data_IF_974694371423
#
_entry.id   IF_974694371423
#
_cell.length_a   1.000
_cell.length_b   1.000
_cell.length_c   1.000
_cell.angle_alpha   90.00
_cell.angle_beta   90.00
_cell.angle_gamma   90.00
#
_symmetry.space_group_name_H-M   'P 1'
#
loop_
_entity.id
_entity.type
_entity.pdbx_description
1 polymer ?
#
# COMPACT_ATOMS: atom_id res chain seq x y z
N UNK A 1 -7.22 25.38 -0.03
CA UNK A 1 -8.48 25.60 -0.12
C UNK A 1 -8.62 24.90 -1.60
N UNK A 2 -8.23 25.71 -2.46
CA UNK A 2 -8.07 25.49 -3.76
C UNK A 2 -7.16 24.13 -4.54
N UNK A 3 -6.53 23.99 -3.43
CA UNK A 3 -5.53 22.36 -4.00
C UNK A 3 -6.42 21.33 -3.97
N UNK A 4 -7.47 21.17 -2.62
CA UNK A 4 -8.07 20.44 -1.75
C UNK A 4 -9.50 20.25 -2.75
N UNK A 5 -9.82 21.24 -3.24
CA UNK A 5 -11.17 21.45 -3.84
C UNK A 5 -11.14 20.73 -5.01
N UNK A 6 -9.33 20.50 -5.81
CA UNK A 6 -9.73 20.32 -7.23
C UNK A 6 -8.85 18.50 -6.87
N UNK A 7 -8.21 18.18 -5.45
CA UNK A 7 -8.57 16.58 -5.19
C UNK A 7 -9.87 16.35 -5.48
N UNK A 8 -10.53 16.43 -4.22
CA UNK A 8 -12.19 16.38 -4.39
C UNK A 8 -12.69 15.98 -5.86
N UNK A 9 -12.67 16.78 -6.82
CA UNK A 9 -13.06 16.97 -8.21
C UNK A 9 -12.44 15.72 -8.96
N UNK A 10 -10.83 15.77 -8.98
CA UNK A 10 -10.33 14.35 -9.64
C UNK A 10 -11.42 13.30 -8.90
N UNK A 11 -11.04 13.24 -7.61
CA UNK A 11 -11.36 11.87 -6.82
C UNK A 11 -12.91 11.74 -7.23
N UNK A 12 -13.61 12.91 -7.51
CA UNK A 12 -15.36 12.54 -7.58
C UNK A 12 -15.36 11.59 -9.60
N UNK A 13 -14.49 12.85 -9.96
CA UNK A 13 -14.70 11.74 -11.64
C UNK A 13 -13.86 10.19 -11.91
N UNK A 14 -13.08 9.94 -10.88
CA UNK A 14 -12.83 8.56 -10.77
C UNK A 14 -13.98 7.67 -10.58
N UNK A 15 -14.28 8.00 -9.42
CA UNK A 15 -15.72 7.72 -8.73
C UNK A 15 -16.62 7.41 -9.98
N UNK A 16 -17.07 8.25 -10.86
CA UNK A 16 -17.97 8.49 -12.09
C UNK A 16 -17.30 7.83 -13.00
N UNK A 17 -16.19 7.48 -13.31
CA UNK A 17 -15.66 6.78 -14.43
C UNK A 17 -15.99 5.13 -13.96
N UNK A 18 -15.52 4.77 -12.28
CA UNK A 18 -15.84 3.50 -12.04
C UNK A 18 -17.16 3.24 -11.86
N UNK A 19 -17.89 3.49 -11.68
CA UNK A 19 -19.23 3.37 -11.66
C UNK A 19 -19.70 3.03 -12.64
N UNK A 20 -19.48 4.06 -14.09
CA UNK A 20 -19.53 3.87 -15.60
C UNK A 20 -18.78 2.39 -15.90
N UNK A 21 -18.25 2.04 -15.70
CA UNK A 21 -17.22 0.50 -16.09
C UNK A 21 -17.92 -0.38 -15.21
N UNK A 22 -18.30 0.00 -14.66
CA UNK A 22 -19.27 -1.45 -13.74
C UNK A 22 -20.37 -1.81 -13.94
N UNK A 23 -21.10 -0.29 -14.57
CA UNK A 23 -22.50 -0.46 -15.32
C UNK A 23 -22.28 -0.92 -16.66
N UNK A 24 -20.79 -0.72 -17.64
CA UNK A 24 -20.91 -1.49 -18.94
C UNK A 24 -20.30 -2.85 -18.98
N UNK A 25 -19.83 -3.18 -17.95
CA UNK A 25 -19.06 -5.09 -17.59
C UNK A 25 -20.22 -5.75 -16.91
N UNK A 26 -20.36 -6.77 -16.44
CA UNK A 26 -20.75 -7.69 -15.90
C UNK A 26 -19.98 -7.60 -14.89
N UNK A 27 -19.82 -6.81 -13.51
CA UNK A 27 -19.10 -7.11 -12.78
C UNK A 27 -19.41 -7.87 -11.23
N UNK A 28 -18.43 -8.16 -10.56
CA UNK A 28 -18.52 -9.28 -9.50
C UNK A 28 -19.14 -7.95 -8.00
N UNK A 29 -20.37 -8.77 -7.24
CA UNK A 29 -20.86 -8.10 -6.38
C UNK A 29 -20.30 -7.53 -5.20
N UNK A 30 -19.06 -8.35 -4.55
CA UNK A 30 -17.89 -8.15 -4.21
C UNK A 30 -17.11 -6.34 -4.50
N UNK A 31 -17.21 -6.66 -5.50
CA UNK A 31 -16.75 -5.01 -6.67
C UNK A 31 -17.78 -3.94 -6.76
N UNK A 32 -18.65 -4.37 -6.21
CA UNK A 32 -19.85 -3.34 -5.98
C UNK A 32 -19.99 -2.61 -4.44
N UNK A 33 -19.94 -4.08 -4.01
CA UNK A 33 -19.41 -3.82 -2.47
C UNK A 33 -18.35 -2.87 -1.81
N UNK A 34 -16.95 -2.87 -2.27
CA UNK A 34 -15.96 -1.92 -2.11
C UNK A 34 -16.24 -0.82 -2.85
N UNK A 35 -16.97 -0.83 -3.87
CA UNK A 35 -17.01 0.71 -4.32
C UNK A 35 -17.69 1.38 -3.68
N UNK A 36 -18.72 1.33 -3.46
CA UNK A 36 -19.97 1.70 -2.28
C UNK A 36 -19.36 1.71 -0.97
N UNK A 37 -18.54 1.27 -0.54
CA UNK A 37 -17.61 1.82 0.76
C UNK A 37 -16.85 2.82 0.26
N UNK A 38 -16.35 2.82 -0.67
CA UNK A 38 -15.30 3.86 -0.70
C UNK A 38 -16.13 5.23 -1.26
N UNK A 39 -17.14 5.15 -2.03
CA UNK A 39 -18.03 6.19 -2.08
C UNK A 39 -18.45 6.53 -0.84
N UNK A 40 -19.05 5.99 -0.07
CA UNK A 40 -19.34 6.04 1.03
C UNK A 40 -18.46 7.08 1.88
N UNK A 41 -17.05 6.19 2.21
CA UNK A 41 -16.51 6.72 2.89
C UNK A 41 -15.72 8.66 2.46
N UNK A 42 -16.24 8.49 1.09
CA UNK A 42 -15.72 9.65 0.11
C UNK A 42 -16.65 10.71 0.59
N UNK A 43 -17.76 10.40 0.66
CA UNK A 43 -18.98 10.76 0.67
C UNK A 43 -18.72 11.77 2.09
N UNK A 44 -18.50 11.34 3.30
CA UNK A 44 -18.36 11.52 4.63
C UNK A 44 -17.57 12.88 4.31
N UNK A 45 -15.85 12.23 3.81
CA UNK A 45 -15.55 13.45 3.72
C UNK A 45 -15.38 14.52 3.11
N UNK A 46 -16.28 14.93 2.01
CA UNK A 46 -16.35 15.59 1.44
C UNK A 46 -17.77 16.38 2.34
N UNK A 47 -18.61 15.91 3.29
CA UNK A 47 -19.27 16.75 4.19
C UNK A 47 -18.49 17.35 5.29
N UNK A 48 -17.71 16.56 5.68
CA UNK A 48 -16.94 17.48 6.69
C UNK A 48 -15.90 18.36 6.11
N UNK A 49 -15.56 18.23 4.96
CA UNK A 49 -14.61 19.47 4.27
C UNK A 49 -15.80 20.66 3.27
N UNK A 50 -17.18 20.68 3.76
CA UNK A 50 -17.74 21.40 3.22
C UNK A 50 -17.50 22.86 2.92
N UNK A 51 -16.79 23.34 3.74
CA UNK A 51 -16.60 24.91 4.04
C UNK A 51 -15.38 25.13 3.01
N UNK A 52 -14.85 23.95 1.89
CA UNK A 52 -13.87 23.85 1.04
C UNK A 52 -14.01 24.45 -0.36
N UNK A 53 -15.82 24.73 -0.46
CA UNK A 53 -16.46 24.68 -1.72
C UNK A 53 -16.50 26.45 -1.53
N UNK A 54 -16.00 27.14 -2.46
CA UNK A 54 -16.66 28.82 -2.53
C UNK A 54 -18.11 28.34 -2.86
N UNK A 55 -18.41 27.52 -3.88
CA UNK A 55 -20.32 27.81 -3.72
C UNK A 55 -20.64 26.87 -3.32
N UNK A 56 -21.74 26.71 -2.67
CA UNK A 56 -22.58 26.02 -1.76
C UNK A 56 -23.54 25.28 -2.86
N UNK A 57 -24.03 26.07 -4.37
CA UNK A 57 -24.70 25.01 -5.01
C UNK A 57 -23.66 23.66 -5.71
N UNK A 58 -22.50 23.79 -5.73
CA UNK A 58 -21.38 22.90 -6.34
C UNK A 58 -21.44 21.93 -5.33
N UNK A 59 -21.22 22.02 -3.54
CA UNK A 59 -21.01 21.18 -2.95
C UNK A 59 -22.56 20.38 -2.74
N UNK A 60 -23.70 20.97 -3.20
CA UNK A 60 -24.67 20.46 -2.79
C UNK A 60 -24.98 19.53 -4.13
N UNK A 61 -24.79 19.57 -5.48
CA UNK A 61 -24.72 19.30 -6.81
C UNK A 61 -23.63 18.01 -6.62
N UNK A 62 -22.27 17.73 -5.84
CA UNK A 62 -21.67 16.81 -5.71
C UNK A 62 -22.34 16.01 -4.50
N UNK A 63 -22.78 16.05 -3.59
CA UNK A 63 -23.64 15.54 -2.44
C UNK A 63 -24.64 14.49 -3.21
N UNK A 64 -25.52 15.30 -4.13
CA UNK A 64 -26.52 14.97 -4.74
C UNK A 64 -25.73 13.89 -5.66
N UNK A 65 -25.00 13.88 -6.56
CA UNK A 65 -24.38 13.36 -7.60
C UNK A 65 -23.76 11.89 -6.58
N UNK A 66 -22.95 12.19 -5.47
CA UNK A 66 -22.31 10.86 -4.75
C UNK A 66 -23.92 9.71 -4.03
N UNK A 67 -24.71 10.63 -3.71
CA UNK A 67 -26.01 9.62 -3.48
C UNK A 67 -26.71 9.13 -4.92
N UNK A 68 -26.68 9.43 -5.23
CA UNK A 68 -27.44 8.92 -6.92
C UNK A 68 -26.32 7.87 -7.21
N UNK A 69 -25.15 7.88 -7.33
CA UNK A 69 -24.19 7.12 -7.80
C UNK A 69 -24.11 5.42 -6.53
N UNK A 70 -24.20 6.22 -5.24
CA UNK A 70 -25.00 5.25 -4.30
C UNK A 70 -25.72 4.10 -4.44
N UNK A 71 -27.15 4.74 -4.94
CA UNK A 71 -28.09 4.17 -5.29
C UNK A 71 -28.14 3.16 -6.25
N UNK A 72 -27.10 4.06 -7.41
CA UNK A 72 -26.93 3.26 -8.66
C UNK A 72 -25.87 1.95 -7.99
N UNK A 73 -24.58 1.77 -7.23
CA UNK A 73 -23.86 0.57 -6.89
C UNK A 73 -25.23 -0.20 -6.34
N UNK A 74 -25.59 0.15 -5.46
CA UNK A 74 -27.06 -0.70 -4.71
C UNK A 74 -27.88 -1.86 -5.55
N UNK A 75 -28.12 -0.57 -6.42
CA UNK A 75 -29.61 -1.48 -7.45
C UNK A 75 -28.73 -2.34 -7.80
N UNK A 76 -27.40 -2.38 -8.90
CA UNK A 76 -26.60 -3.14 -9.53
C UNK A 76 -26.29 -4.34 -8.34
N UNK A 77 -26.01 -4.02 -7.05
CA UNK A 77 -25.67 -4.81 -6.51
C UNK A 77 -26.78 -5.85 -5.83
N UNK A 78 -28.03 -5.77 -6.03
CA UNK A 78 -29.02 -6.23 -5.72
C UNK A 78 -29.37 -7.11 -7.11
N UNK A 79 -29.33 -6.46 -8.60
CA UNK A 79 -29.22 -7.25 -9.31
C UNK A 79 -28.59 -8.55 -9.50
N UNK A 80 -27.04 -8.05 -9.45
CA UNK A 80 -25.76 -8.93 -9.22
C UNK A 80 -26.05 -10.05 -8.46
N UNK A 81 -26.40 -10.08 -6.77
CA UNK A 81 -26.52 -10.97 -6.10
C UNK A 81 -27.69 -12.22 -6.24
N UNK A 82 -28.77 -11.38 -7.33
CA UNK A 82 -29.69 -12.30 -7.67
C UNK A 82 -29.53 -13.39 -8.97
N UNK A 83 -28.71 -12.69 -9.76
CA UNK A 83 -27.91 -13.60 -10.93
C UNK A 83 -26.83 -14.36 -9.84
N UNK A 84 -26.38 -14.42 -8.51
CA UNK A 84 -25.36 -15.06 -8.19
C UNK A 84 -25.68 -16.06 -7.38
N UNK A 85 -27.25 -16.17 -7.33
CA UNK A 85 -27.46 -17.20 -6.59
C UNK A 85 -27.09 -18.65 -7.26
N UNK A 86 -25.77 -18.88 -7.72
CA UNK A 86 -24.82 -20.03 -8.24
C UNK A 86 -23.69 -19.96 -7.62
N UNK A 87 -23.29 -18.89 -6.64
CA UNK A 87 -22.69 -18.74 -5.76
C UNK A 87 -21.63 -18.08 -5.51
N UNK A 88 -20.58 -17.85 -4.34
CA UNK A 88 -19.76 -16.13 -4.29
C UNK A 88 -18.72 -16.70 -5.11
N UNK A 89 -17.80 -15.47 -5.43
CA UNK A 89 -17.21 -15.57 -6.49
C UNK A 89 -15.92 -15.60 -5.87
N UNK A 90 -15.07 -16.81 -5.55
CA UNK A 90 -14.24 -17.05 -4.65
C UNK A 90 -12.79 -15.93 -5.08
N UNK A 91 -12.97 -14.96 -4.44
CA UNK A 91 -11.59 -13.84 -4.70
C UNK A 91 -10.56 -14.08 -4.88
N UNK A 92 -10.34 -15.05 -3.58
CA UNK A 92 -9.01 -15.54 -2.85
C UNK A 92 -8.65 -17.15 -2.27
N UNK A 93 -8.70 -17.66 -3.58
CA UNK A 93 -8.41 -19.30 -3.44
C UNK A 93 -6.76 -20.03 -3.21
N UNK A 94 -6.39 -21.40 -2.77
CA UNK A 94 -6.04 -21.83 -2.72
C UNK A 94 -5.75 -22.87 -3.19
N UNK A 95 -4.69 -22.97 -4.76
CA UNK A 95 -4.05 -24.06 -5.51
C UNK A 95 -3.27 -25.05 -5.37
N UNK A 96 -3.60 -26.22 -4.82
CA UNK A 96 -2.83 -27.67 -4.79
C UNK A 96 -2.17 -27.95 -6.08
N UNK A 97 -0.67 -28.02 -6.26
CA UNK A 97 -0.48 -28.09 -7.11
C UNK A 97 -0.41 -29.73 -7.46
N UNK A 98 -0.56 -30.24 -6.32
CA UNK A 98 -0.51 -31.80 -5.98
C UNK A 98 1.50 -31.99 -5.81
N UNK A 99 2.04 -31.23 -5.71
CA UNK A 99 3.25 -31.71 -5.43
C UNK A 99 3.90 -31.26 -3.85
N UNK A 100 5.04 -31.94 -2.88
CA UNK A 100 4.73 -31.05 -1.76
C UNK A 100 5.45 -30.20 -1.39
N UNK A 101 3.97 -29.46 -1.11
CA UNK A 101 4.75 -27.73 -0.60
C UNK A 101 3.74 -27.07 -0.18
N UNK A 102 3.58 -25.82 -0.01
CA UNK A 102 2.79 -24.52 0.54
C UNK A 102 1.64 -24.74 -0.10
N UNK A 103 0.10 -24.58 -0.23
CA UNK A 103 -0.39 -24.39 -1.41
C UNK A 103 -0.57 -22.63 -1.99
N UNK A 104 -0.56 -22.22 -3.16
CA UNK A 104 -0.12 -21.52 -4.05
C UNK A 104 -1.53 -20.61 -3.29
N UNK A 105 -1.18 -19.00 -2.62
CA UNK A 105 -2.55 -18.43 -2.82
C UNK A 105 -2.82 -17.81 -4.52
N UNK A 106 -3.83 -17.84 -4.59
CA UNK A 106 -4.41 -17.60 -6.25
C UNK A 106 -5.77 -16.61 -5.72
N UNK A 107 -5.64 -14.94 -6.56
CA UNK A 107 -6.14 -14.25 -6.76
C UNK A 107 -6.92 -13.74 -8.02
N UNK A 108 -8.52 -14.02 -7.70
CA UNK A 108 -9.23 -13.52 -9.18
C UNK A 108 -8.99 -12.65 -9.82
N UNK A 109 -8.44 -12.94 -10.75
CA UNK A 109 -7.75 -12.24 -11.97
C UNK A 109 -8.06 -10.95 -12.38
N UNK A 110 -9.88 -10.57 -12.67
CA UNK A 110 -10.76 -9.67 -13.12
C UNK A 110 -11.13 -8.63 -11.54
N UNK A 111 -10.91 -9.19 -10.38
CA UNK A 111 -10.83 -8.42 -9.11
C UNK A 111 -9.72 -7.90 -9.21
N UNK A 112 -8.70 -8.48 -9.39
CA UNK A 112 -7.12 -8.06 -9.32
C UNK A 112 -7.02 -6.51 -10.60
N UNK A 113 -7.28 -6.99 -11.68
CA UNK A 113 -7.42 -5.66 -12.47
C UNK A 113 -7.96 -4.54 -11.92
N UNK A 114 -9.73 -4.83 -11.39
CA UNK A 114 -9.85 -3.50 -11.02
C UNK A 114 -9.64 -2.64 -9.97
N UNK A 115 -8.67 -3.55 -9.03
CA UNK A 115 -8.73 -3.25 -7.74
C UNK A 115 -7.27 -2.79 -7.62
N UNK A 116 -6.40 -2.93 -8.63
CA UNK A 116 -5.33 -2.28 -9.42
C UNK A 116 -5.55 -0.64 -9.71
N UNK A 117 -6.43 -0.70 -10.71
CA UNK A 117 -6.77 0.92 -11.32
C UNK A 117 -7.28 1.74 -9.80
N UNK A 118 -7.82 1.46 -8.98
CA UNK A 118 -8.70 2.18 -7.55
C UNK A 118 -7.36 2.40 -6.52
N UNK A 119 -6.28 0.98 -5.94
CA UNK A 119 -6.07 0.96 -4.87
C UNK A 119 -4.25 0.64 -5.03
N UNK A 120 -3.62 1.63 -3.97
CA UNK A 120 -2.26 0.88 -4.29
C UNK A 120 -2.06 -0.75 -3.66
N UNK A 121 -0.62 -1.56 -3.94
CA UNK A 121 -0.42 -2.96 -3.60
C UNK A 121 -0.48 -3.12 -2.04
N UNK A 122 -0.66 -1.91 -1.56
CA UNK A 122 -0.37 -2.07 0.13
C UNK A 122 -1.72 -2.38 0.40
N UNK A 123 -3.03 -1.27 0.33
CA UNK A 123 -3.92 -1.05 0.56
C UNK A 123 -4.97 -2.38 -0.04
N UNK A 124 -4.86 -3.18 -1.66
CA UNK A 124 -5.13 -4.32 -1.70
C UNK A 124 -4.92 -5.29 -0.84
N UNK A 125 -3.74 -5.44 -0.71
CA UNK A 125 -2.92 -6.18 0.29
C UNK A 125 -3.63 -6.25 2.10
N UNK A 126 -3.34 -5.28 2.53
CA UNK A 126 -4.52 -4.88 3.78
C UNK A 126 -5.68 -5.65 3.87
N UNK A 127 -6.62 -4.99 2.66
CA UNK A 127 -7.95 -5.37 2.34
C UNK A 127 -8.05 -6.96 2.23
N UNK A 128 -7.22 -7.90 1.17
CA UNK A 128 -7.32 -9.12 1.03
C UNK A 128 -6.87 -9.93 2.38
N UNK A 129 -6.29 -9.54 3.45
CA UNK A 129 -5.32 -9.87 4.51
C UNK A 129 -3.97 -10.50 3.60
N UNK A 130 -3.67 -9.90 2.71
CA UNK A 130 -2.56 -10.54 2.11
C UNK A 130 -1.27 -9.32 2.29
N UNK A 131 -0.02 -10.14 2.11
CA UNK A 131 1.33 -9.48 1.89
C UNK A 131 1.33 -8.40 0.50
N UNK A 132 1.76 -7.77 0.86
CA UNK A 132 1.90 -6.83 -0.26
C UNK A 132 2.99 -7.36 -1.83
N UNK A 133 4.01 -8.16 -1.25
CA UNK A 133 5.02 -8.68 -2.08
C UNK A 133 4.39 -9.78 -2.85
N UNK A 134 2.80 -10.71 -2.23
CA UNK A 134 1.52 -11.62 -2.92
C UNK A 134 1.20 -10.87 -4.23
N UNK A 135 0.82 -9.59 -3.61
CA UNK A 135 -0.45 -8.95 -4.63
C UNK A 135 0.97 -8.55 -5.61
N UNK A 136 1.86 -7.96 -5.14
CA UNK A 136 2.72 -7.41 -6.73
C UNK A 136 3.15 -8.75 -7.38
N UNK A 137 3.30 -10.17 -6.98
CA UNK A 137 3.33 -11.24 -7.16
C UNK A 137 2.56 -11.78 -8.74
N UNK A 138 1.53 -11.75 -8.19
CA UNK A 138 -0.20 -12.01 -8.81
C UNK A 138 -0.19 -11.26 -9.75
N UNK A 139 0.26 -9.68 -9.71
CA UNK A 139 -0.31 -8.41 -10.79
C UNK A 139 1.07 -8.64 -12.18
N UNK A 140 2.21 -9.08 -11.64
CA UNK A 140 3.57 -9.21 -12.61
C UNK A 140 2.99 -10.93 -13.43
N UNK A 141 2.35 -11.61 -12.70
CA UNK A 141 2.15 -13.15 -12.92
C UNK A 141 0.81 -12.77 -14.24
N UNK A 142 -0.59 -12.31 -14.17
CA UNK A 142 -1.43 -11.74 -14.72
C UNK A 142 -1.05 -10.26 -16.07
N UNK A 143 0.60 -9.91 -15.92
CA UNK A 143 0.46 -8.62 -16.75
C UNK A 143 0.11 -7.84 -16.91
N UNK A 144 -0.14 -7.37 -15.41
CA UNK A 144 -0.99 -5.89 -14.68
C UNK A 144 -0.03 -5.09 -14.70
N UNK A 145 0.87 -5.78 -13.79
CA UNK A 145 2.09 -4.44 -13.73
C UNK A 145 3.25 -4.95 -14.60
N UNK A 146 3.89 -3.64 -15.29
CA UNK A 146 5.11 -4.47 -15.83
C UNK A 146 6.46 -4.87 -14.65
N UNK A 147 7.29 -5.68 -15.46
CA UNK A 147 7.91 -6.36 -14.39
C UNK A 147 9.37 -4.96 -14.39
N UNK A 148 9.07 -4.41 -13.12
CA UNK A 148 10.15 -3.29 -12.53
C UNK A 148 11.36 -3.59 -13.29
N UNK A 149 11.98 -2.51 -13.80
CA UNK A 149 13.00 -2.37 -14.41
C UNK A 149 14.11 -2.56 -12.86
N UNK A 150 14.91 -3.65 -12.54
CA UNK A 150 16.20 -3.16 -11.31
C UNK A 150 16.52 -2.52 -11.40
N UNK A 151 16.38 -1.20 -10.38
CA UNK A 151 17.03 0.29 -10.52
C UNK A 151 18.18 0.23 -10.04
N UNK A 152 18.77 -1.17 -9.97
CA UNK A 152 20.20 -1.23 -9.99
C UNK A 152 20.77 -1.75 -11.00
N UNK A 153 21.18 -1.00 -11.80
CA UNK A 153 22.17 -1.36 -13.46
C UNK A 153 22.74 -3.02 -13.32
N UNK A 154 21.45 -3.90 -13.86
CA UNK A 154 22.84 -5.18 -13.64
C UNK A 154 24.10 -5.28 -14.46
N UNK A 155 24.91 -4.33 -14.15
CA UNK A 155 26.44 -4.34 -14.69
C UNK A 155 26.72 -5.52 -13.66
N UNK A 156 26.83 -6.40 -13.78
CA UNK A 156 27.69 -7.59 -13.27
C UNK A 156 27.52 -8.88 -13.52
N UNK A 157 28.36 -9.42 -14.49
CA UNK A 157 29.26 -10.75 -14.24
C UNK A 157 29.25 -11.25 -13.15
N UNK A 158 28.50 -12.05 -12.66
CA UNK A 158 28.54 -12.40 -11.06
C UNK A 158 30.25 -13.52 -10.89
N UNK A 159 31.14 -12.59 -11.22
CA UNK A 159 32.14 -13.55 -10.38
C UNK A 159 32.17 -13.15 -9.13
N UNK A 160 32.07 -14.38 -7.87
CA UNK A 160 32.12 -13.81 -6.46
C UNK A 160 33.45 -13.72 -6.23
N UNK A 161 33.40 -11.97 -6.37
CA UNK A 161 35.03 -11.80 -5.20
C UNK A 161 34.33 -10.98 -4.48
N UNK A 162 34.64 -11.31 -3.25
CA UNK A 162 34.56 -10.89 -1.71
C UNK A 162 35.28 -9.60 -2.05
N UNK A 163 35.72 -8.58 -2.63
CA UNK A 163 36.78 -7.71 -2.57
C UNK A 163 36.75 -6.76 -1.75
N UNK A 164 37.73 -6.77 -0.93
CA UNK A 164 37.90 -5.95 0.80
C UNK A 164 37.95 -4.56 -0.01
N UNK A 165 36.53 -4.16 0.37
CA UNK A 165 35.92 -2.58 -0.14
C UNK A 165 36.16 -1.45 1.55
N UNK A 166 37.25 -1.79 2.17
CA UNK A 166 37.97 -0.83 2.46
C UNK A 166 39.65 -1.74 3.26
N UNK A 167 40.62 -0.54 3.52
CA UNK A 167 41.45 -1.10 3.80
C UNK A 167 41.50 -0.84 4.87
N UNK A 168 40.38 -0.73 5.67
CA UNK A 168 40.64 -0.56 7.01
C UNK A 168 41.65 -1.76 7.81
N UNK A 169 42.85 -1.65 9.11
CA UNK A 169 43.34 -2.61 9.51
C UNK A 169 42.54 -3.58 10.42
N UNK A 170 42.63 -4.38 10.86
CA UNK A 170 41.84 -4.95 12.34
C UNK A 170 42.10 -4.05 13.37
N UNK A 171 43.17 -3.64 13.83
CA UNK A 171 43.19 -2.60 14.69
C UNK A 171 42.13 -1.22 14.35
N UNK A 172 42.22 -1.07 13.43
CA UNK A 172 41.25 0.62 13.36
C UNK A 172 39.37 -0.34 13.50
N UNK A 173 39.19 -1.40 12.78
CA UNK A 173 37.75 -2.02 12.87
C UNK A 173 37.66 -2.19 14.71
N UNK A 174 38.44 -2.91 15.14
CA UNK A 174 38.54 -3.19 16.86
C UNK A 174 38.64 -1.62 17.87
N UNK A 175 39.22 -0.36 17.50
CA UNK A 175 38.92 1.14 17.54
C UNK A 175 37.71 1.54 17.86
N UNK A 176 36.88 1.26 16.16
CA UNK A 176 35.55 1.87 15.88
C UNK A 176 34.51 1.09 16.91
N UNK A 177 34.34 -0.43 17.13
CA UNK A 177 34.37 -1.38 18.08
C UNK A 177 33.90 -1.04 19.36
N UNK A 178 34.89 -0.39 19.99
CA UNK A 178 35.80 0.13 21.09
C UNK A 178 34.93 1.18 21.50
N UNK A 179 34.96 2.37 20.63
CA UNK A 179 34.37 3.72 20.42
C UNK A 179 32.79 3.56 20.44
N UNK A 180 32.59 2.55 19.74
CA UNK A 180 31.07 2.51 19.58
C UNK A 180 30.40 1.63 21.03
N UNK A 181 30.87 0.86 21.71
CA UNK A 181 30.45 0.49 22.98
C UNK A 181 30.47 1.15 24.10
N UNK A 182 31.38 2.29 24.00
CA UNK A 182 31.86 3.59 24.99
C UNK A 182 30.56 4.20 25.08
N UNK A 183 30.35 4.89 23.84
CA UNK A 183 28.91 5.83 23.44
C UNK A 183 27.68 5.09 23.31
N UNK A 184 27.63 3.40 23.72
CA UNK A 184 26.42 3.04 23.49
C UNK A 184 26.50 2.09 24.16
N UNK A 185 26.38 1.98 25.60
CA UNK A 185 26.62 1.14 26.48
C UNK A 185 25.28 0.00 26.47
N UNK A 186 24.18 -0.11 26.05
CA UNK A 186 22.90 -0.47 25.99
C UNK A 186 21.96 -0.94 24.66
N UNK A 187 23.20 -0.53 23.63
CA UNK A 187 22.50 -0.87 22.20
C UNK A 187 22.76 -2.51 21.83
N UNK A 188 23.87 -3.21 22.84
CA UNK A 188 24.19 -4.55 22.50
C UNK A 188 23.50 -5.84 22.45
N UNK A 189 22.59 -5.52 23.87
CA UNK A 189 21.95 -6.33 24.82
C UNK A 189 20.65 -6.78 23.84
N UNK A 190 20.01 -6.53 22.66
CA UNK A 190 18.38 -6.40 22.43
C UNK A 190 19.17 -7.08 20.89
N UNK A 191 19.88 -7.15 20.20
CA UNK A 191 20.56 -7.47 18.97
C UNK A 191 20.55 -9.12 19.20
N UNK A 192 21.12 -9.84 20.05
CA UNK A 192 21.17 -11.09 19.91
C UNK A 192 20.43 -12.71 20.21
N UNK A 193 19.44 -11.87 20.95
CA UNK A 193 17.86 -12.83 21.27
C UNK A 193 17.46 -13.04 20.21
N UNK A 194 16.70 -12.17 19.12
CA UNK A 194 15.79 -12.33 18.08
C UNK A 194 16.33 -12.99 16.49
N UNK A 195 17.60 -13.40 16.48
CA UNK A 195 18.30 -14.58 15.47
C UNK A 195 17.72 -14.26 14.31
N UNK A 196 17.26 -12.60 13.90
CA UNK A 196 17.37 -12.54 12.51
C UNK A 196 17.85 -11.18 12.22
N UNK A 197 19.10 -10.80 11.47
CA UNK A 197 19.90 -9.98 10.76
C UNK A 197 18.62 -9.14 10.08
N UNK A 198 18.24 -8.33 10.65
CA UNK A 198 17.30 -7.05 9.93
C UNK A 198 18.53 -6.38 9.43
N UNK A 199 18.55 -6.04 7.77
CA UNK A 199 19.34 -4.42 7.38
C UNK A 199 18.49 -3.03 8.35
N UNK A 200 19.69 -2.61 9.29
CA UNK A 200 18.99 -1.06 10.09
C UNK A 200 18.52 -0.06 9.20
N UNK A 201 17.12 0.16 9.00
CA UNK A 201 16.36 1.14 8.03
C UNK A 201 16.18 1.61 8.32
N UNK A 202 16.20 1.88 10.06
CA UNK A 202 15.74 3.17 10.80
C UNK A 202 16.43 3.54 12.28
N UNK A 203 17.02 4.09 12.56
CA UNK A 203 17.23 4.40 14.13
C UNK A 203 16.06 5.50 14.77
N UNK A 204 14.89 5.21 15.47
CA UNK A 204 14.34 5.75 15.79
C UNK A 204 14.59 6.38 16.80
N UNK A 205 14.62 7.86 16.80
CA UNK A 205 15.34 8.67 17.94
C UNK A 205 14.23 8.53 19.01
N UNK A 206 14.70 8.61 20.05
CA UNK A 206 13.61 8.58 21.25
C UNK A 206 12.76 9.83 21.52
N UNK A 207 11.75 9.93 22.15
CA UNK A 207 10.87 11.09 21.95
C UNK A 207 11.21 12.04 23.27
N UNK A 208 12.05 11.74 24.37
CA UNK A 208 12.36 12.47 25.30
C UNK A 208 13.56 13.67 24.30
N UNK A 209 13.69 14.37 23.41
CA UNK A 209 14.42 15.35 22.93
C UNK A 209 14.06 16.32 23.36
N UNK A 210 14.24 16.71 24.96
CA UNK A 210 14.17 18.30 25.18
C UNK A 210 15.28 19.06 23.73
N UNK A 211 14.58 19.81 23.22
CA UNK A 211 15.13 20.92 22.08
C UNK A 211 16.52 21.78 22.75
N UNK A 212 16.72 21.95 24.13
CA UNK A 212 17.97 22.79 24.69
C UNK A 212 19.21 21.63 24.05
N UNK A 213 19.53 20.32 24.37
CA UNK A 213 20.23 19.39 24.76
C UNK A 213 21.02 18.96 22.55
N UNK A 214 19.90 19.01 21.82
CA UNK A 214 20.15 19.29 20.33
C UNK A 214 20.87 20.60 19.78
N UNK A 215 20.78 21.77 20.25
CA UNK A 215 20.97 22.80 20.04
C UNK A 215 22.25 22.81 19.93
N UNK A 216 22.72 22.60 21.58
CA UNK A 216 24.07 22.38 22.12
C UNK A 216 24.93 21.87 20.89
N UNK A 217 24.44 20.26 20.85
CA UNK A 217 25.30 19.34 19.91
C UNK A 217 25.90 19.74 19.12
N UNK A 218 24.75 20.23 18.04
CA UNK A 218 24.88 21.35 17.09
C UNK A 218 25.78 22.99 16.55
N UNK A 219 25.57 23.44 18.07
CA UNK A 219 26.97 24.38 18.41
C UNK A 219 28.24 24.21 18.90
N UNK A 220 28.76 22.81 19.29
CA UNK A 220 29.65 22.07 19.62
C UNK A 220 30.49 21.49 18.98
N UNK A 221 29.83 21.24 17.45
CA UNK A 221 30.94 20.62 15.98
C UNK A 221 30.95 21.78 15.41
#
# INVERSE_FOLDING_TARGET
DALLLNKFREHYHHFESAVTQVRSQETDVFLLEVLGEDVNDFSAVVNEYSHVFPDQSEWQTLRTNLQLMLLDIRSLHGESTERSQQGRPTIVHQERTGRPGRPRTVINRDFLNWAYTQRTTSGIGHFLGLSRNTVRRSLLEYGFAPSGANPFPSNTSTTSSSGYLSNMSDEDLDGIICLLRSHYPRAGIRILDDGYSRTITGMRASDNNHSPTVLSLFLSA
#
